data_IF_305508433213
#
_entry.id   IF_305508433213
#
_cell.length_a   1.000
_cell.length_b   1.000
_cell.length_c   1.000
_cell.angle_alpha   90.00
_cell.angle_beta   90.00
_cell.angle_gamma   90.00
#
_symmetry.space_group_name_H-M   'P 1'
#
loop_
_entity.id
_entity.type
_entity.pdbx_description
1 polymer ?
#
# COMPACT_ATOMS: atom_id res chain seq x y z
N UNK A 1 12.06 -19.24 -6.63
CA UNK A 1 11.54 -20.25 -7.59
C UNK A 1 9.91 -20.42 -6.76
N UNK A 2 9.60 -20.47 -5.77
CA UNK A 2 8.93 -20.57 -4.85
C UNK A 2 6.90 -19.78 -5.45
N UNK A 3 7.61 -18.84 -5.42
CA UNK A 3 6.45 -17.15 -5.51
C UNK A 3 5.98 -17.22 -6.80
N UNK A 4 6.67 -17.54 -7.82
CA UNK A 4 5.77 -17.55 -9.42
C UNK A 4 4.84 -18.77 -9.67
N UNK A 5 4.51 -19.82 -8.51
CA UNK A 5 3.23 -20.70 -8.77
C UNK A 5 2.15 -20.20 -7.85
N UNK A 6 2.46 -19.55 -7.17
CA UNK A 6 1.52 -18.62 -6.85
C UNK A 6 0.98 -17.60 -6.98
N UNK A 7 1.31 -17.06 -7.87
CA UNK A 7 1.01 -15.88 -8.64
C UNK A 7 -0.09 -15.93 -9.93
N UNK A 8 0.08 -17.04 -9.99
CA UNK A 8 -1.31 -17.80 -11.02
C UNK A 8 -2.63 -18.25 -10.25
N UNK A 9 -2.19 -18.42 -8.90
CA UNK A 9 -3.83 -18.32 -8.59
C UNK A 9 -4.09 -17.53 -7.35
N UNK A 10 -3.19 -16.48 -6.80
CA UNK A 10 -3.51 -15.20 -5.92
C UNK A 10 -3.35 -14.07 -6.32
N UNK A 11 -3.63 -13.91 -7.91
CA UNK A 11 -3.58 -12.95 -8.74
C UNK A 11 -3.05 -11.41 -8.70
N UNK A 12 -3.14 -10.07 -8.46
CA UNK A 12 -1.88 -9.21 -8.46
C UNK A 12 -1.80 -8.80 -7.11
N UNK A 13 -2.24 -9.83 -6.14
CA UNK A 13 -1.68 -9.35 -4.75
C UNK A 13 -0.58 -10.05 -4.37
N UNK A 14 0.04 -11.22 -5.32
CA UNK A 14 1.16 -11.85 -5.58
C UNK A 14 2.61 -10.79 -5.69
N UNK A 15 1.81 -9.84 -6.72
CA UNK A 15 2.60 -9.24 -7.71
C UNK A 15 3.13 -7.53 -6.87
N UNK A 16 2.49 -7.55 -6.05
CA UNK A 16 2.48 -6.26 -5.33
C UNK A 16 3.63 -7.12 -3.59
N UNK A 17 4.54 -6.58 -3.38
CA UNK A 17 5.37 -7.51 -2.05
C UNK A 17 4.84 -6.83 -0.96
N UNK A 18 3.58 -7.24 -0.58
CA UNK A 18 2.86 -6.55 1.00
C UNK A 18 3.27 -6.98 2.13
N UNK A 19 4.04 -8.28 2.09
CA UNK A 19 4.79 -8.82 2.93
C UNK A 19 6.38 -7.99 3.44
N UNK A 20 6.92 -7.50 2.89
CA UNK A 20 8.23 -6.44 2.47
C UNK A 20 7.76 -5.62 2.95
N UNK A 21 6.66 -4.90 2.68
CA UNK A 21 6.05 -3.44 3.37
C UNK A 21 5.46 -3.76 4.89
N UNK A 22 5.13 -4.82 5.09
CA UNK A 22 4.84 -4.96 6.76
C UNK A 22 5.90 -5.57 7.48
N UNK A 23 7.11 -5.96 7.46
CA UNK A 23 8.39 -6.36 7.59
C UNK A 23 9.27 -4.73 7.79
N UNK A 24 8.93 -3.87 6.44
CA UNK A 24 9.76 -2.55 6.89
C UNK A 24 8.74 -1.76 7.59
N UNK A 25 7.91 -2.26 8.16
CA UNK A 25 6.97 -1.32 9.02
C UNK A 25 7.20 -1.64 10.54
N UNK A 26 7.46 -3.33 10.54
CA UNK A 26 7.37 -3.46 11.98
C UNK A 26 9.28 -3.45 12.46
N UNK A 27 9.82 -3.20 11.43
CA UNK A 27 10.99 -2.94 12.06
C UNK A 27 11.35 -1.43 13.17
N UNK A 28 10.92 -0.54 12.33
CA UNK A 28 11.15 1.04 13.21
C UNK A 28 9.73 0.74 14.68
N UNK A 29 8.95 -0.16 14.40
CA UNK A 29 7.85 -0.10 15.39
C UNK A 29 8.34 -1.10 16.59
N UNK A 30 9.66 -2.10 16.29
CA UNK A 30 10.03 -2.57 17.62
C UNK A 30 11.26 -1.93 18.32
N UNK A 31 12.25 -1.23 17.26
CA UNK A 31 13.08 -0.61 17.54
C UNK A 31 13.11 0.83 18.30
N UNK A 32 11.85 1.76 17.64
CA UNK A 32 11.46 3.31 18.20
C UNK A 32 10.38 2.93 19.19
N UNK A 33 10.35 1.74 20.16
CA UNK A 33 9.19 1.62 21.28
C UNK A 33 9.47 2.51 22.33
N UNK A 34 10.97 2.13 22.50
CA UNK A 34 11.38 3.36 23.64
C UNK A 34 11.19 4.96 23.42
N UNK A 35 11.01 4.76 22.37
CA UNK A 35 10.44 7.03 22.46
C UNK A 35 9.42 7.28 22.14
N UNK A 36 8.40 6.31 22.25
CA UNK A 36 6.79 6.68 22.78
C UNK A 36 6.17 6.54 21.54
N UNK A 37 4.33 6.08 21.84
CA UNK A 37 3.70 6.26 20.88
C UNK A 37 3.57 6.72 19.74
N UNK A 38 3.87 8.08 20.14
CA UNK A 38 3.30 9.22 18.82
C UNK A 38 4.52 9.73 18.02
N UNK A 39 5.52 9.93 18.92
CA UNK A 39 6.52 10.87 18.12
C UNK A 39 7.96 9.51 17.68
N UNK A 40 8.12 8.62 18.32
CA UNK A 40 8.85 7.31 18.08
C UNK A 40 7.89 6.63 17.13
N UNK A 41 7.39 6.05 17.44
CA UNK A 41 6.45 4.62 16.72
C UNK A 41 5.71 5.04 15.89
N UNK A 42 5.25 5.97 15.98
CA UNK A 42 3.88 6.75 14.87
C UNK A 42 4.71 7.14 13.91
N UNK A 43 5.55 8.17 13.99
CA UNK A 43 6.36 9.05 13.21
C UNK A 43 7.21 8.17 11.94
N UNK A 44 7.47 7.44 12.83
CA UNK A 44 8.15 6.66 11.59
C UNK A 44 7.75 5.36 10.89
N UNK A 45 6.67 5.07 11.54
CA UNK A 45 5.61 3.78 10.52
C UNK A 45 5.26 4.79 9.76
N UNK A 46 4.73 6.34 9.70
CA UNK A 46 3.61 7.06 8.97
C UNK A 46 4.95 7.78 8.17
N UNK A 47 6.80 7.48 7.82
CA UNK A 47 7.05 7.95 6.70
C UNK A 47 7.03 6.48 6.08
N UNK A 48 6.87 5.56 6.20
CA UNK A 48 7.25 4.18 4.99
C UNK A 48 5.53 4.05 4.70
N UNK A 49 4.56 4.49 5.50
CA UNK A 49 3.05 4.38 4.73
C UNK A 49 2.54 5.56 4.24
N UNK A 50 2.83 6.79 4.50
CA UNK A 50 2.65 7.72 3.84
C UNK A 50 2.47 7.44 2.34
N UNK A 51 3.96 7.68 1.72
CA UNK A 51 3.76 7.17 0.24
C UNK A 51 2.74 6.50 -0.48
N UNK A 52 2.68 5.09 0.35
CA UNK A 52 1.70 4.20 -0.14
C UNK A 52 0.25 4.86 -0.11
N UNK A 53 -0.23 5.40 0.85
CA UNK A 53 -1.36 5.83 1.13
C UNK A 53 -1.70 7.03 -0.24
N UNK A 54 -0.69 7.78 0.24
CA UNK A 54 -1.30 8.90 -1.00
C UNK A 54 -0.94 8.52 -2.38
N UNK A 55 -0.30 7.72 -2.78
CA UNK A 55 0.07 7.34 -4.53
C UNK A 55 -1.43 6.12 -4.48
N UNK A 56 -1.92 5.12 -3.67
CA UNK A 56 -2.70 4.75 -3.69
C UNK A 56 -4.43 5.40 -3.43
N UNK A 57 -4.38 6.42 -2.98
CA UNK A 57 -5.76 7.04 -3.04
C UNK A 57 -5.81 8.36 -4.27
N UNK A 58 -4.66 8.47 -4.63
CA UNK A 58 -4.27 9.39 -6.00
C UNK A 58 -4.94 9.01 -7.19
N UNK A 59 -4.18 7.29 -7.25
CA UNK A 59 -4.51 6.49 -8.05
C UNK A 59 -5.98 6.44 -8.30
N UNK A 60 -6.19 5.68 -6.91
CA UNK A 60 -7.90 5.21 -7.12
C UNK A 60 -8.86 6.93 -7.31
N UNK A 61 -8.84 7.95 -7.07
CA UNK A 61 -9.39 9.04 -7.65
C UNK A 61 -9.22 9.51 -9.11
N UNK A 62 -7.87 9.38 -9.37
CA UNK A 62 -7.96 9.37 -11.27
C UNK A 62 -8.44 8.18 -12.17
N UNK A 63 -8.44 7.19 -11.51
CA UNK A 63 -9.34 6.00 -12.19
C UNK A 63 -10.86 6.18 -11.81
N UNK A 64 -11.37 6.71 -10.68
CA UNK A 64 -12.61 7.22 -10.17
C UNK A 64 -12.97 7.88 -11.72
N UNK A 65 -12.39 9.08 -11.33
CA UNK A 65 -12.75 10.31 -12.74
C UNK A 65 -13.09 9.59 -14.08
N UNK A 66 -12.27 8.70 -14.41
CA UNK A 66 -12.04 8.03 -15.96
C UNK A 66 -12.83 7.22 -15.92
N UNK A 67 -13.58 6.69 -14.71
CA UNK A 67 -15.05 5.54 -15.06
C UNK A 67 -16.31 6.31 -14.75
N UNK A 68 -16.43 7.55 -14.48
CA UNK A 68 -17.65 8.03 -14.32
C UNK A 68 -17.55 9.50 -15.23
N UNK A 69 -16.53 9.41 -16.24
CA UNK A 69 -16.30 9.97 -17.44
C UNK A 69 -16.72 9.03 -18.59
N UNK A 70 -16.27 8.28 -18.93
CA UNK A 70 -16.52 6.46 -19.02
C UNK A 70 -18.42 6.53 -19.50
N UNK A 71 -18.80 6.32 -18.40
CA UNK A 71 -19.72 6.06 -17.77
C UNK A 71 -20.70 6.94 -18.44
N UNK A 72 -20.55 8.56 -18.46
CA UNK A 72 -21.31 9.76 -18.65
C UNK A 72 -21.24 9.56 -20.57
N UNK A 73 -20.38 8.73 -21.09
CA UNK A 73 -20.30 8.71 -22.59
C UNK A 73 -20.99 7.33 -23.06
N UNK A 74 -21.54 6.47 -21.96
CA UNK A 74 -22.40 5.53 -22.48
C UNK A 74 -21.33 4.23 -22.81
N UNK A 75 -20.22 4.36 -22.81
CA UNK A 75 -19.49 3.16 -23.21
C UNK A 75 -19.60 1.68 -21.91
N UNK A 76 -19.61 2.20 -20.46
CA UNK A 76 -19.88 1.43 -19.29
C UNK A 76 -20.96 1.66 -18.63
#
# INVERSE_FOLDING_TARGET
MFTRRLQKKVGAGCLVPITGFANGVVSPAIEFKAEGHIFGIGAKIFTIAGPVILYGIFSSWIVGIIYLILKGIGIV
#
